data_IF_790205652074
#
_entry.id   IF_790205652074
#
_cell.length_a   1.000
_cell.length_b   1.000
_cell.length_c   1.000
_cell.angle_alpha   90.00
_cell.angle_beta   90.00
_cell.angle_gamma   90.00
#
_symmetry.space_group_name_H-M   'P 1'
#
loop_
_entity.id
_entity.type
_entity.pdbx_description
1 polymer ?
#
# COMPACT_ATOMS: atom_id res chain seq x y z
N UNK A 1 -27.41 -15.49 28.08
CA UNK A 1 -26.92 -15.64 26.68
C UNK A 1 -26.14 -14.33 26.21
N UNK A 2 -24.58 -13.89 26.67
CA UNK A 2 -24.00 -13.14 26.62
C UNK A 2 -23.61 -12.38 25.64
N UNK A 3 -24.03 -11.37 24.89
CA UNK A 3 -23.58 -10.88 23.54
C UNK A 3 -22.18 -11.06 22.92
N UNK A 4 -21.47 -11.85 22.23
CA UNK A 4 -20.37 -12.05 21.97
C UNK A 4 -19.30 -10.61 22.07
N UNK A 5 -18.05 -10.32 23.25
CA UNK A 5 -17.62 -9.07 23.89
C UNK A 5 -16.78 -9.08 22.34
N UNK A 6 -16.87 -8.13 20.99
CA UNK A 6 -16.54 -7.57 19.93
C UNK A 6 -15.73 -6.20 20.89
N UNK A 7 -14.41 -6.38 20.77
CA UNK A 7 -13.62 -5.67 21.87
C UNK A 7 -13.59 -4.16 20.91
N UNK A 8 -13.45 -4.32 19.63
CA UNK A 8 -14.35 -3.18 18.30
C UNK A 8 -14.63 -3.42 17.52
N UNK A 9 -15.51 -3.05 16.93
CA UNK A 9 -16.43 -2.98 15.54
C UNK A 9 -15.58 -3.19 14.52
N UNK A 10 -14.45 -2.84 14.65
CA UNK A 10 -13.11 -2.40 13.51
C UNK A 10 -12.19 -2.89 13.87
N UNK A 11 -11.38 -3.01 15.22
CA UNK A 11 -10.62 -4.16 15.03
C UNK A 11 -10.55 -5.52 15.14
N UNK A 12 -11.24 -6.21 15.49
CA UNK A 12 -11.71 -7.83 15.13
C UNK A 12 -11.63 -8.08 13.56
N UNK A 13 -12.36 -7.50 12.40
CA UNK A 13 -12.07 -7.75 11.05
C UNK A 13 -10.67 -7.03 10.77
N UNK A 14 -10.09 -6.22 11.13
CA UNK A 14 -8.77 -5.60 10.72
C UNK A 14 -7.90 -6.23 11.21
N UNK A 15 -7.85 -6.88 12.35
CA UNK A 15 -6.84 -7.94 12.87
C UNK A 15 -7.66 -9.56 12.12
N UNK A 16 -8.16 -9.67 11.58
CA UNK A 16 -8.66 -10.96 11.20
C UNK A 16 -7.77 -10.94 9.47
N UNK A 17 -8.25 -9.53 8.97
CA UNK A 17 -7.78 -9.73 7.49
C UNK A 17 -5.75 -9.85 7.67
N UNK A 18 -5.52 -8.72 9.02
CA UNK A 18 -4.11 -9.20 9.04
C UNK A 18 -3.65 -9.91 9.04
N UNK A 19 -4.12 -10.91 9.77
CA UNK A 19 -3.80 -12.19 10.60
C UNK A 19 -3.78 -13.15 8.85
N UNK A 20 -4.82 -12.92 8.58
CA UNK A 20 -4.87 -13.95 7.06
C UNK A 20 -3.87 -13.69 6.33
N UNK A 21 -3.39 -12.03 6.01
CA UNK A 21 -2.26 -11.66 4.88
C UNK A 21 -1.11 -12.71 5.76
N UNK A 22 -0.96 -12.14 6.78
CA UNK A 22 0.30 -12.67 7.33
C UNK A 22 0.70 -14.13 7.23
N UNK A 23 -0.29 -14.89 7.84
CA UNK A 23 -0.42 -16.18 7.51
C UNK A 23 -0.12 -16.74 6.06
N UNK A 24 -0.47 -16.09 5.29
CA UNK A 24 -0.23 -16.38 3.55
C UNK A 24 1.13 -16.10 3.25
N UNK A 25 1.38 -14.64 3.83
CA UNK A 25 3.43 -14.12 3.92
C UNK A 25 4.12 -15.62 4.26
N UNK A 26 3.93 -16.17 5.46
CA UNK A 26 4.68 -17.11 6.12
C UNK A 26 4.30 -18.65 5.44
N UNK A 27 2.95 -18.72 5.19
CA UNK A 27 3.19 -19.74 3.78
C UNK A 27 4.43 -20.22 2.73
N UNK A 28 4.29 -18.67 2.18
CA UNK A 28 4.91 -18.31 0.62
C UNK A 28 6.48 -17.80 0.98
N UNK A 29 7.08 -17.80 2.39
CA UNK A 29 8.19 -17.63 2.49
C UNK A 29 9.20 -19.41 3.15
N UNK A 30 8.05 -20.16 3.02
CA UNK A 30 8.70 -21.17 3.58
C UNK A 30 9.35 -21.82 2.32
N UNK A 31 10.65 -22.19 3.04
CA UNK A 31 11.84 -23.01 1.75
C UNK A 31 11.43 -24.57 1.40
N UNK A 32 10.45 -25.04 1.41
CA UNK A 32 10.00 -26.27 0.82
C UNK A 32 8.87 -26.05 -0.17
N UNK A 33 8.01 -24.68 -0.11
CA UNK A 33 6.97 -24.72 -0.95
C UNK A 33 6.93 -23.20 -1.75
N UNK A 34 8.62 -22.80 -2.38
CA UNK A 34 9.07 -21.87 -2.46
C UNK A 34 8.77 -21.39 -4.13
N UNK A 35 7.24 -21.51 -4.93
CA UNK A 35 6.92 -21.11 -5.51
C UNK A 35 8.12 -19.80 -6.70
N UNK A 36 8.57 -19.92 -7.71
CA UNK A 36 9.31 -19.22 -8.29
C UNK A 36 8.72 -17.93 -8.13
N UNK A 37 9.70 -16.78 -7.70
CA UNK A 37 9.91 -15.49 -6.93
C UNK A 37 9.14 -14.72 -8.55
N UNK A 38 8.73 -15.10 -9.55
CA UNK A 38 8.08 -14.42 -10.29
C UNK A 38 6.60 -14.38 -10.13
N UNK A 39 6.08 -15.85 -9.50
CA UNK A 39 4.53 -16.02 -9.64
C UNK A 39 4.03 -15.50 -7.92
N UNK A 40 5.23 -14.73 -7.41
CA UNK A 40 4.77 -14.26 -5.79
C UNK A 40 3.49 -13.11 -6.03
N UNK A 41 2.92 -12.89 -5.00
CA UNK A 41 2.25 -11.95 -5.02
C UNK A 41 2.80 -10.25 -4.38
N UNK A 42 3.78 -10.58 -3.76
CA UNK A 42 4.41 -9.38 -3.19
C UNK A 42 5.18 -9.22 -4.37
N UNK A 43 5.92 -9.73 -5.29
CA UNK A 43 6.45 -9.03 -6.61
C UNK A 43 5.22 -7.79 -7.37
N UNK A 44 4.00 -8.46 -7.79
CA UNK A 44 2.94 -7.64 -8.17
C UNK A 44 2.19 -6.40 -6.87
N UNK A 45 2.53 -6.85 -6.06
CA UNK A 45 2.45 -5.18 -4.87
C UNK A 45 3.71 -4.38 -4.70
N UNK A 46 4.41 -4.87 -5.01
CA UNK A 46 5.76 -4.07 -5.20
C UNK A 46 5.61 -3.36 -6.30
N UNK A 47 5.70 -3.82 -7.91
CA UNK A 47 5.41 -3.41 -8.95
C UNK A 47 3.75 -2.21 -8.74
N UNK A 48 2.72 -2.77 -8.26
CA UNK A 48 1.84 -1.59 -7.65
C UNK A 48 2.10 -0.63 -7.18
N UNK A 49 3.16 -0.47 -6.66
CA UNK A 49 3.07 0.41 -4.92
C UNK A 49 4.07 0.98 -6.07
N UNK A 50 5.07 1.03 -6.30
CA UNK A 50 6.09 1.71 -7.59
C UNK A 50 5.29 2.29 -8.51
N UNK A 51 3.99 2.21 -9.17
CA UNK A 51 3.77 2.54 -10.03
C UNK A 51 2.24 4.09 -9.24
N UNK A 52 2.04 3.71 -8.29
CA UNK A 52 1.34 4.63 -7.25
C UNK A 52 2.34 5.64 -6.52
N UNK A 53 3.28 5.16 -6.13
CA UNK A 53 4.63 5.93 -5.63
C UNK A 53 5.16 7.39 -6.84
N UNK A 54 4.76 6.88 -8.49
CA UNK A 54 5.21 7.83 -9.12
C UNK A 54 4.06 8.26 -9.80
N UNK A 55 2.57 7.84 -9.50
CA UNK A 55 1.96 8.74 -10.01
C UNK A 55 1.35 9.96 -8.87
N UNK A 56 1.95 9.58 -7.68
CA UNK A 56 2.18 10.52 -6.77
C UNK A 56 3.02 11.94 -6.60
N UNK A 57 4.22 11.06 -7.18
CA UNK A 57 5.12 12.48 -7.57
C UNK A 57 4.78 12.93 -8.43
N UNK A 58 4.20 12.59 -9.80
CA UNK A 58 3.79 13.04 -10.97
C UNK A 58 2.70 14.08 -10.37
N UNK A 59 2.11 13.94 -9.57
CA UNK A 59 0.92 15.31 -9.33
C UNK A 59 1.52 16.47 -8.55
N UNK A 60 2.39 16.15 -7.58
CA UNK A 60 3.53 16.72 -6.80
C UNK A 60 3.97 17.51 -7.92
N UNK A 61 4.54 17.27 -8.65
CA UNK A 61 5.74 18.35 -9.97
C UNK A 61 4.30 18.88 -10.31
N UNK A 62 3.54 18.18 -11.29
CA UNK A 62 2.35 19.08 -11.80
C UNK A 62 1.64 20.49 -11.14
N UNK A 63 1.72 20.40 -9.84
CA UNK A 63 1.37 20.95 -8.42
C UNK A 63 2.21 22.40 -8.41
N UNK A 64 3.45 21.90 -8.82
CA UNK A 64 4.65 22.88 -8.14
C UNK A 64 5.06 23.25 -9.64
N UNK A 65 4.91 23.02 -11.07
CA UNK A 65 5.31 23.15 -12.12
C UNK A 65 4.08 24.70 -12.23
N UNK A 66 2.47 24.70 -11.45
CA UNK A 66 1.22 25.59 -11.99
C UNK A 66 1.88 26.84 -11.16
N UNK A 67 2.56 26.61 -9.82
CA UNK A 67 2.74 27.50 -8.62
C UNK A 67 3.90 28.18 -9.55
N UNK A 68 4.87 27.92 -10.45
CA UNK A 68 6.15 28.73 -10.51
C UNK A 68 5.39 29.34 -11.96
N UNK A 69 4.70 29.00 -12.76
CA UNK A 69 4.11 29.46 -14.06
C UNK A 69 2.92 30.62 -13.16
N UNK A 70 2.11 30.41 -12.34
CA UNK A 70 1.60 31.56 -11.42
C UNK A 70 2.28 32.66 -10.94
N UNK A 71 3.29 32.40 -10.96
CA UNK A 71 3.86 33.78 -10.29
C UNK A 71 4.43 34.95 -10.95
N UNK A 72 3.90 36.04 -10.88
CA UNK A 72 3.90 36.91 -11.96
C UNK A 72 5.28 37.38 -11.75
N UNK A 73 6.22 38.10 -12.58
CA UNK A 73 7.98 38.22 -12.92
C UNK A 73 8.00 39.68 -11.57
N UNK A 74 8.74 39.40 -10.54
CA UNK A 74 8.82 39.93 -9.76
C UNK A 74 9.86 41.00 -10.32
N UNK A 75 9.41 42.00 -10.95
CA UNK A 75 10.31 43.38 -11.36
C UNK A 75 11.42 44.01 -10.22
N UNK A 76 12.43 43.38 -10.23
CA UNK A 76 13.67 43.95 -9.45
C UNK A 76 14.04 45.31 -9.85
#
# INVERSE_FOLDING_TARGET
MAPAVLLSRTLDPALGVFTGVFAFYLYETHPRTALPSEERLETLIRWKWSIFQKNRATRLDKIGEVDRVSQPPKLR
#
